data_IF_241426428932
#
_entry.id   IF_241426428932
#
_cell.length_a   1.000
_cell.length_b   1.000
_cell.length_c   1.000
_cell.angle_alpha   90.00
_cell.angle_beta   90.00
_cell.angle_gamma   90.00
#
_symmetry.space_group_name_H-M   'P 1'
#
loop_
_entity.id
_entity.type
_entity.pdbx_description
1 polymer ?
#
# COMPACT_ATOMS: atom_id res chain seq x y z
N UNK A 1 3.38 22.03 -24.94
CA UNK A 1 3.72 21.27 -23.21
C UNK A 1 2.41 21.19 -22.48
N UNK A 2 1.85 19.60 -23.27
CA UNK A 2 0.74 18.82 -22.35
C UNK A 2 0.94 17.38 -22.65
N UNK A 3 2.28 17.24 -23.11
CA UNK A 3 2.23 16.03 -23.24
C UNK A 3 3.39 15.22 -22.35
N UNK A 4 3.82 15.52 -21.37
CA UNK A 4 4.58 15.32 -19.72
C UNK A 4 3.67 14.86 -18.94
N UNK A 5 2.42 15.44 -19.01
CA UNK A 5 1.70 14.95 -18.11
C UNK A 5 0.72 13.26 -18.21
N UNK A 6 0.96 13.38 -19.53
CA UNK A 6 0.66 11.73 -19.61
C UNK A 6 1.26 10.47 -18.67
N UNK A 7 2.68 11.30 -18.76
CA UNK A 7 3.61 9.91 -18.38
C UNK A 7 3.19 9.99 -17.08
N UNK A 8 3.36 10.74 -16.17
CA UNK A 8 3.22 10.70 -14.64
C UNK A 8 2.25 9.92 -14.20
N UNK A 9 1.23 9.88 -14.93
CA UNK A 9 -0.23 8.91 -14.44
C UNK A 9 0.11 7.59 -14.61
N UNK A 10 1.21 7.04 -15.66
CA UNK A 10 1.57 5.67 -15.83
C UNK A 10 2.53 5.57 -15.03
N UNK A 11 3.39 6.80 -14.29
CA UNK A 11 4.44 6.63 -13.56
C UNK A 11 4.30 6.61 -11.83
N UNK A 12 3.20 7.11 -11.99
CA UNK A 12 2.52 6.87 -10.37
C UNK A 12 2.05 5.48 -10.04
N UNK A 13 1.42 5.36 -10.95
CA UNK A 13 0.36 4.07 -11.06
C UNK A 13 1.78 2.92 -10.94
N UNK A 14 2.76 3.23 -11.84
CA UNK A 14 3.79 1.82 -11.52
C UNK A 14 4.61 2.08 -10.24
N UNK A 15 4.68 3.38 -9.85
CA UNK A 15 5.51 3.49 -8.30
C UNK A 15 4.59 2.90 -7.28
N UNK A 16 3.34 3.22 -7.03
CA UNK A 16 2.80 2.62 -6.20
C UNK A 16 2.37 1.03 -6.14
N UNK A 17 2.06 0.61 -7.61
CA UNK A 17 3.01 -1.03 -7.34
C UNK A 17 4.14 -1.76 -7.12
N UNK A 18 4.89 -0.90 -7.18
CA UNK A 18 6.06 -1.03 -6.75
C UNK A 18 6.02 -1.06 -5.41
N UNK A 19 5.61 -0.08 -4.32
CA UNK A 19 5.34 0.15 -3.22
C UNK A 19 4.25 -0.92 -2.35
N UNK A 20 3.28 -1.25 -3.01
CA UNK A 20 2.34 -2.25 -2.83
C UNK A 20 3.09 -3.86 -2.89
N UNK A 21 4.06 -3.90 -3.51
CA UNK A 21 5.07 -5.55 -3.47
C UNK A 21 5.72 -5.43 -2.84
N UNK A 22 6.70 -4.51 -2.43
CA UNK A 22 7.20 -4.62 -0.89
C UNK A 22 6.44 -4.20 0.17
N UNK A 23 5.38 -4.00 0.56
CA UNK A 23 4.44 -3.53 1.60
C UNK A 23 4.54 -5.13 1.84
N UNK A 24 3.46 -5.93 0.71
CA UNK A 24 3.16 -7.57 0.68
C UNK A 24 4.05 -8.03 0.98
N UNK A 25 5.31 -7.76 0.34
CA UNK A 25 6.34 -9.10 0.71
C UNK A 25 6.67 -8.64 2.15
N UNK A 26 6.40 -7.58 2.86
CA UNK A 26 7.02 -7.11 3.88
C UNK A 26 5.76 -8.04 5.07
N UNK A 27 4.85 -7.37 4.81
CA UNK A 27 3.31 -8.21 5.49
C UNK A 27 3.62 -9.37 5.76
N UNK A 28 4.34 -10.80 4.77
CA UNK A 28 4.32 -11.90 5.03
C UNK A 28 5.42 -12.11 5.61
N UNK A 29 6.52 -11.54 5.24
CA UNK A 29 7.86 -11.79 5.92
C UNK A 29 7.54 -11.58 7.51
N UNK A 30 6.77 -10.55 8.18
CA UNK A 30 6.41 -10.30 9.64
C UNK A 30 5.38 -11.46 9.81
N UNK A 31 4.73 -11.84 9.26
CA UNK A 31 3.86 -12.67 9.70
C UNK A 31 3.99 -14.04 9.72
N UNK A 32 5.03 -14.63 8.87
CA UNK A 32 5.76 -15.29 9.14
C UNK A 32 7.31 -15.44 10.62
N UNK A 33 7.46 -14.15 10.78
CA UNK A 33 8.46 -14.62 12.21
C UNK A 33 7.97 -14.22 13.16
N UNK A 34 6.11 -13.94 13.24
CA UNK A 34 5.39 -13.97 14.55
C UNK A 34 5.34 -15.70 14.51
N UNK A 35 5.06 -16.34 13.57
CA UNK A 35 4.58 -17.28 13.22
C UNK A 35 5.68 -18.07 14.03
N UNK A 36 7.38 -18.27 13.90
CA UNK A 36 8.61 -18.99 13.85
C UNK A 36 8.41 -18.66 15.46
N UNK A 37 8.36 -17.21 15.90
CA UNK A 37 8.42 -16.61 17.29
C UNK A 37 7.40 -17.53 18.31
N UNK A 38 5.98 -17.88 17.84
CA UNK A 38 5.09 -18.14 18.71
C UNK A 38 5.55 -19.45 18.82
N UNK A 39 6.08 -20.48 17.84
CA UNK A 39 6.18 -21.87 18.05
C UNK A 39 7.32 -22.19 19.25
N UNK A 40 8.05 -20.60 19.65
CA UNK A 40 9.29 -21.58 20.81
C UNK A 40 8.64 -21.02 22.36
N UNK A 41 8.12 -19.85 22.12
CA UNK A 41 7.19 -18.91 23.61
C UNK A 41 6.11 -19.10 24.09
N UNK A 42 5.47 -20.27 23.90
CA UNK A 42 4.17 -20.74 24.38
C UNK A 42 3.00 -20.60 23.68
N UNK A 43 2.21 -21.65 23.47
CA UNK A 43 1.06 -21.97 22.62
C UNK A 43 0.19 -20.76 21.97
N UNK A 44 -0.21 -19.70 23.11
CA UNK A 44 -0.75 -19.00 22.62
C UNK A 44 -0.23 -17.71 22.00
N UNK A 45 0.76 -17.55 21.52
CA UNK A 45 1.39 -16.75 20.13
C UNK A 45 0.97 -17.34 19.08
N UNK A 46 0.41 -18.61 18.97
CA UNK A 46 0.61 -19.25 18.07
C UNK A 46 -0.61 -18.93 17.32
N UNK A 47 -1.85 -19.06 18.10
CA UNK A 47 -3.24 -18.74 18.30
C UNK A 47 -3.68 -17.11 18.06
N UNK A 48 -1.93 -16.08 18.60
CA UNK A 48 -2.14 -14.62 18.32
C UNK A 48 -1.62 -14.30 16.58
N UNK A 49 -0.75 -15.39 16.36
CA UNK A 49 0.51 -15.29 14.86
C UNK A 49 -0.75 -16.21 13.97
N UNK A 50 -1.45 -16.50 13.91
CA UNK A 50 -2.56 -17.10 13.19
C UNK A 50 -3.55 -16.14 12.72
N UNK A 51 -4.10 -15.68 13.93
CA UNK A 51 -4.75 -14.27 13.82
C UNK A 51 -4.05 -13.03 12.83
N UNK A 52 -3.22 -12.95 13.16
CA UNK A 52 -2.28 -11.64 12.61
C UNK A 52 -1.75 -12.15 11.09
N UNK A 53 -1.96 -13.54 11.07
CA UNK A 53 -1.52 -14.55 9.15
C UNK A 53 -2.86 -13.96 8.38
N UNK A 54 -4.14 -13.50 9.43
CA UNK A 54 -5.25 -13.20 8.67
C UNK A 54 -5.79 -12.00 8.39
N UNK A 55 -5.39 -11.17 9.74
CA UNK A 55 -5.84 -10.12 9.76
C UNK A 55 -4.59 -8.78 8.86
N UNK A 56 -3.57 -9.56 8.90
CA UNK A 56 -2.03 -8.71 8.42
C UNK A 56 -2.08 -7.99 7.31
N UNK A 57 -2.67 -9.42 6.11
CA UNK A 57 -2.57 -9.16 4.77
C UNK A 57 -4.24 -7.85 4.75
N UNK A 58 -5.06 -7.91 5.35
CA UNK A 58 -6.60 -7.18 4.97
C UNK A 58 -5.54 -5.92 5.75
N UNK A 59 -5.02 -5.47 6.54
CA UNK A 59 -4.65 -4.07 7.07
C UNK A 59 -3.85 -3.99 5.87
N UNK A 60 -2.84 -4.81 5.20
CA UNK A 60 -1.99 -4.19 4.20
C UNK A 60 -2.68 -3.91 3.01
N UNK A 61 -3.99 -4.75 2.78
CA UNK A 61 -4.63 -4.26 1.54
C UNK A 61 -6.03 -3.02 1.58
N UNK A 62 -6.31 -2.42 3.24
CA UNK A 62 -6.98 -1.32 3.59
C UNK A 62 -5.73 -0.35 3.21
N UNK A 63 -4.33 -0.19 3.95
CA UNK A 63 -3.43 0.49 3.37
C UNK A 63 -3.32 1.02 2.03
N UNK A 64 -2.61 0.22 1.55
CA UNK A 64 -2.51 0.15 -0.02
C UNK A 64 -3.59 1.18 -0.94
N UNK A 65 -4.96 0.50 -0.48
CA UNK A 65 -6.12 0.95 -1.08
C UNK A 65 -6.07 2.93 -0.83
N UNK A 66 -6.29 2.62 0.33
CA UNK A 66 -5.63 4.41 0.77
C UNK A 66 -4.80 5.43 0.44
N UNK A 67 -3.52 4.60 -0.12
CA UNK A 67 -2.48 5.50 -0.70
C UNK A 67 -2.83 5.63 -1.82
N UNK A 68 -3.20 4.57 -2.80
CA UNK A 68 -3.87 4.93 -4.36
C UNK A 68 -4.85 6.03 -3.85
N UNK A 69 -5.84 5.89 -3.21
CA UNK A 69 -6.78 6.87 -2.97
C UNK A 69 -6.37 8.65 -2.84
N UNK A 70 -5.39 8.34 -1.84
CA UNK A 70 -4.78 10.01 -1.25
C UNK A 70 -4.18 9.89 -2.95
N UNK A 71 -3.16 9.30 -3.28
CA UNK A 71 -2.47 10.34 -4.84
C UNK A 71 -3.45 10.16 -6.27
N UNK A 72 -5.02 9.97 -5.78
CA UNK A 72 -5.90 9.92 -7.17
C UNK A 72 -6.20 11.18 -6.62
N UNK A 73 -6.73 11.97 -5.09
CA UNK A 73 -7.31 13.14 -4.90
C UNK A 73 -5.83 14.04 -5.16
N UNK A 74 -4.75 13.95 -5.00
CA UNK A 74 -3.36 14.79 -5.34
C UNK A 74 -3.81 15.35 -7.10
N UNK A 75 -3.56 14.03 -7.56
CA UNK A 75 -3.89 14.18 -9.20
C UNK A 75 -4.89 14.78 -9.69
N UNK A 76 -6.66 14.93 -9.05
CA UNK A 76 -7.40 15.40 -8.82
C UNK A 76 -7.23 17.14 -8.87
N UNK A 77 -6.25 16.89 -7.76
CA UNK A 77 -6.32 18.62 -7.11
C UNK A 77 -4.90 19.45 -8.32
N UNK A 78 -4.08 18.61 -8.90
CA UNK A 78 -3.17 18.82 -9.86
C UNK A 78 -4.19 19.90 -10.96
N UNK A 79 -4.73 18.60 -11.87
CA UNK A 79 -5.23 19.17 -12.94
C UNK A 79 -6.54 20.41 -12.27
N UNK A 80 -6.95 20.66 -11.38
CA UNK A 80 -8.61 21.51 -11.11
C UNK A 80 -7.32 22.82 -10.93
N UNK A 81 -6.13 22.89 -10.78
CA UNK A 81 -5.22 24.01 -10.44
C UNK A 81 -5.13 24.49 -11.89
N UNK A 82 -4.65 23.76 -12.73
CA UNK A 82 -4.23 24.05 -14.46
C UNK A 82 -5.37 24.79 -14.70
N UNK A 83 -6.69 24.27 -14.68
CA UNK A 83 -7.54 24.16 -15.37
C UNK A 83 -8.03 26.15 -14.67
N UNK A 84 -8.17 26.34 -13.68
CA UNK A 84 -8.68 27.90 -12.57
C UNK A 84 -7.33 29.13 -13.48
N UNK A 85 -6.41 28.57 -13.37
CA UNK A 85 -5.18 29.65 -13.73
C UNK A 85 -5.34 30.13 -15.67
N UNK A 86 -6.35 29.46 -16.60
CA UNK A 86 -6.66 29.34 -17.67
C UNK A 86 -8.15 30.02 -17.86
N UNK A 87 -8.54 30.87 -17.23
CA UNK A 87 -9.43 31.98 -17.62
C UNK A 87 -9.01 33.07 -16.70
#
# INVERSE_FOLDING_TARGET
>A
MKEFLHFDKMITTSIIKFVFWIGAGLSILAGLIIMISGFVSEGIFVLLGLLAIVVGPIVVRIYCELLIVFFKIHEALQDLKGSSFNR
#
